data_IF_268445210066
#
_entry.id   IF_268445210066
#
_cell.length_a   1.000
_cell.length_b   1.000
_cell.length_c   1.000
_cell.angle_alpha   90.00
_cell.angle_beta   90.00
_cell.angle_gamma   90.00
#
_symmetry.space_group_name_H-M   'P 1'
#
loop_
_entity.id
_entity.type
_entity.pdbx_description
1 polymer ?
#
# COMPACT_ATOMS: atom_id res chain seq x y z
N UNK A 1 0.84 10.24 8.22
CA UNK A 1 1.47 9.29 9.04
C UNK A 1 0.81 8.11 8.11
N UNK A 2 1.41 7.05 8.20
CA UNK A 2 1.19 5.53 7.88
C UNK A 2 1.11 4.72 8.79
N UNK A 3 0.54 4.05 8.87
CA UNK A 3 1.07 2.62 10.11
C UNK A 3 1.08 1.26 9.01
N UNK A 4 2.40 1.10 9.37
CA UNK A 4 2.28 -0.53 8.62
C UNK A 4 2.24 -1.43 9.48
N UNK A 5 1.69 -2.28 9.22
CA UNK A 5 1.75 -3.86 10.35
C UNK A 5 2.54 -4.56 10.39
N UNK A 6 3.12 -5.48 11.36
CA UNK A 6 4.17 -6.04 11.08
C UNK A 6 3.93 -7.43 11.85
N UNK A 7 4.41 -8.62 10.57
CA UNK A 7 4.29 -10.04 11.58
C UNK A 7 5.78 -10.78 11.04
N UNK A 8 5.41 -12.02 11.37
CA UNK A 8 6.22 -12.59 11.49
C UNK A 8 7.05 -12.81 9.85
N UNK A 9 8.32 -12.59 9.50
CA UNK A 9 9.07 -12.81 8.05
C UNK A 9 8.73 -14.67 7.65
N UNK A 10 8.97 -15.65 8.59
CA UNK A 10 8.59 -16.77 8.15
C UNK A 10 7.08 -17.34 7.55
N UNK A 11 5.91 -16.34 7.91
CA UNK A 11 4.33 -16.64 7.85
C UNK A 11 4.70 -16.26 6.56
N UNK A 12 3.83 -17.27 5.86
CA UNK A 12 3.64 -16.96 4.18
C UNK A 12 1.87 -16.98 4.23
N UNK A 13 1.29 -17.92 5.48
CA UNK A 13 -0.11 -17.71 5.23
C UNK A 13 -1.08 -16.50 6.31
N UNK A 14 -0.33 -15.48 6.22
CA UNK A 14 -1.12 -14.72 6.71
C UNK A 14 -2.39 -14.27 6.14
N UNK A 15 -3.47 -13.81 6.25
CA UNK A 15 -4.85 -13.88 5.81
C UNK A 15 -5.37 -12.73 6.34
N UNK A 16 -6.55 -12.19 6.11
CA UNK A 16 -7.82 -11.90 6.81
C UNK A 16 -8.81 -12.01 6.11
N UNK A 17 -10.40 -11.59 6.32
CA UNK A 17 -11.85 -11.33 5.90
C UNK A 17 -11.76 -10.86 4.34
N UNK A 18 -12.52 -11.88 3.38
CA UNK A 18 -12.41 -11.46 2.21
C UNK A 18 -11.63 -11.20 1.67
N UNK A 19 -10.23 -11.37 1.65
CA UNK A 19 -9.19 -10.83 0.80
C UNK A 19 -8.74 -10.90 -0.69
N UNK A 20 -10.01 -11.93 -1.39
CA UNK A 20 -9.99 -12.55 -2.63
C UNK A 20 -10.88 -11.33 -3.06
N UNK A 21 -12.19 -10.60 -2.52
CA UNK A 21 -12.42 -9.66 -3.19
C UNK A 21 -12.26 -8.37 -3.45
N UNK A 22 -12.83 -8.04 -4.42
CA UNK A 22 -12.52 -6.64 -5.07
C UNK A 22 -13.93 -5.91 -5.18
N UNK A 23 -13.79 -4.49 -4.74
CA UNK A 23 -12.76 -3.55 -4.39
C UNK A 23 -12.40 -4.22 -2.81
N UNK A 24 -11.23 -4.05 -2.85
CA UNK A 24 -10.18 -3.84 -1.45
C UNK A 24 -10.71 -3.29 -0.37
N UNK A 25 -11.06 -1.84 -0.93
CA UNK A 25 -11.43 -0.59 -0.16
C UNK A 25 -12.46 -0.97 0.52
N UNK A 26 -13.67 -1.83 0.13
CA UNK A 26 -15.20 -1.70 0.76
C UNK A 26 -15.77 -3.34 1.20
N UNK A 27 -14.78 -4.46 1.27
CA UNK A 27 -14.89 -5.51 0.75
C UNK A 27 -13.73 -6.42 2.05
N UNK A 28 -12.93 -6.11 1.61
CA UNK A 28 -11.71 -6.61 2.67
C UNK A 28 -11.27 -6.11 3.83
N UNK A 29 -11.46 -7.28 5.03
CA UNK A 29 -10.98 -6.79 6.42
C UNK A 29 -9.54 -7.01 6.63
N UNK A 30 -9.65 -6.41 7.69
CA UNK A 30 -7.66 -6.59 7.84
C UNK A 30 -7.12 -7.85 8.50
N UNK A 31 -5.59 -7.35 8.19
CA UNK A 31 -5.04 -8.99 8.61
C UNK A 31 -5.54 -9.46 10.38
N UNK A 32 -5.55 -10.78 10.27
CA UNK A 32 -6.23 -11.39 11.68
C UNK A 32 -5.36 -11.55 12.74
N UNK A 33 -5.79 -10.53 13.63
CA UNK A 33 -4.69 -10.21 15.25
C UNK A 33 -3.51 -11.41 15.60
N UNK A 34 -4.04 -12.77 15.42
CA UNK A 34 -2.97 -13.94 15.15
C UNK A 34 -1.47 -13.65 14.61
N UNK A 35 -1.75 -12.80 13.54
CA UNK A 35 -0.82 -13.06 12.50
C UNK A 35 -0.29 -11.50 12.88
N UNK A 36 -0.38 -10.36 13.85
CA UNK A 36 0.07 -9.04 14.15
C UNK A 36 1.12 -9.34 15.08
N UNK A 37 2.76 -8.93 15.11
CA UNK A 37 3.61 -8.94 15.94
C UNK A 37 3.93 -7.60 16.47
N UNK A 38 3.31 -6.32 15.39
CA UNK A 38 3.70 -5.23 15.96
C UNK A 38 3.19 -4.13 14.88
N UNK A 39 3.84 -2.90 15.08
CA UNK A 39 3.24 -1.76 13.94
C UNK A 39 4.75 -0.69 13.95
N UNK A 40 4.90 -0.38 12.27
CA UNK A 40 5.61 0.79 12.29
C UNK A 40 5.05 1.68 11.95
N UNK A 41 5.07 2.93 12.61
CA UNK A 41 4.53 4.31 11.79
C UNK A 41 5.70 5.20 11.27
N UNK A 42 5.07 5.30 10.01
CA UNK A 42 5.57 6.23 8.65
C UNK A 42 5.65 7.41 9.09
N UNK A 43 6.28 8.57 8.88
CA UNK A 43 5.86 10.02 8.55
C UNK A 43 6.40 10.03 7.18
N UNK A 44 5.66 11.10 6.69
CA UNK A 44 6.24 11.82 5.16
C UNK A 44 6.10 13.34 5.45
N UNK A 45 7.09 14.44 4.82
CA UNK A 45 7.41 15.07 4.62
C UNK A 45 5.87 15.89 4.03
N UNK A 46 5.43 17.01 3.98
CA UNK A 46 4.35 17.35 3.96
C UNK A 46 4.21 17.62 1.99
N UNK A 47 5.16 17.89 1.29
CA UNK A 47 5.64 17.88 0.12
C UNK A 47 5.61 16.66 -1.03
N UNK A 48 4.85 15.17 0.10
CA UNK A 48 4.95 14.04 -0.44
C UNK A 48 3.45 13.70 -0.61
N UNK A 49 3.00 13.34 -1.49
CA UNK A 49 1.73 12.96 -2.08
C UNK A 49 1.76 11.19 -1.90
N UNK A 50 1.04 10.91 -0.70
CA UNK A 50 0.67 9.58 -0.50
C UNK A 50 -0.40 8.81 -0.43
N UNK A 51 -0.63 7.51 -1.56
CA UNK A 51 -1.53 7.00 -1.92
C UNK A 51 -1.80 5.63 -1.30
N UNK A 52 -3.28 5.57 -1.79
CA UNK A 52 -3.22 3.62 -1.20
C UNK A 52 -3.82 3.19 -2.65
N UNK A 53 -3.81 1.73 -3.10
CA UNK A 53 -4.26 1.41 -4.05
C UNK A 53 -5.41 1.59 -4.55
N UNK A 54 -6.45 2.18 -4.07
CA UNK A 54 -7.94 2.68 -4.20
C UNK A 54 -7.96 4.09 -4.53
N UNK A 55 -6.83 4.71 -4.56
CA UNK A 55 -6.72 6.42 -5.05
C UNK A 55 -7.09 6.41 -6.09
N UNK A 56 -7.81 7.43 -6.08
CA UNK A 56 -8.61 7.94 -7.76
C UNK A 56 -9.65 6.83 -8.01
N UNK A 57 -9.91 6.15 -7.55
CA UNK A 57 -11.12 4.94 -7.84
C UNK A 57 -12.19 5.35 -6.92
N UNK A 58 -13.62 4.74 -7.66
CA UNK A 58 -14.81 4.74 -7.18
C UNK A 58 -15.08 3.27 -6.69
N UNK A 59 -14.33 2.71 -7.49
CA UNK A 59 -14.53 1.08 -6.76
C UNK A 59 -12.73 0.47 -7.72
N UNK A 60 -11.75 0.36 -6.75
CA UNK A 60 -10.46 -0.10 -7.24
C UNK A 60 -11.00 -1.46 -7.77
N UNK A 61 -9.71 -2.05 -8.59
CA UNK A 61 -9.65 -3.24 -9.41
C UNK A 61 -9.10 -4.04 -8.72
N UNK A 62 -8.90 -3.79 -7.54
CA UNK A 62 -7.29 -4.48 -6.40
C UNK A 62 -8.15 -5.03 -5.28
N UNK A 63 -7.75 -7.18 -5.49
CA UNK A 63 -8.02 -7.23 -4.07
C UNK A 63 -6.81 -7.49 -3.01
N UNK A 64 -6.79 -7.26 -2.16
CA UNK A 64 -5.49 -7.87 -0.81
C UNK A 64 -4.65 -9.00 -1.62
N UNK A 65 -5.34 -9.83 -1.71
CA UNK A 65 -4.63 -11.14 -2.74
C UNK A 65 -3.73 -10.79 -3.34
N UNK A 66 -4.29 -9.44 -4.64
CA UNK A 66 -3.45 -8.48 -4.88
C UNK A 66 -1.97 -8.28 -4.59
N UNK A 67 -2.33 -7.68 -3.21
CA UNK A 67 -1.73 -6.72 -3.10
C UNK A 67 -0.42 -7.79 -2.58
N UNK A 68 -0.73 -8.81 -1.22
CA UNK A 68 0.16 -9.95 -1.33
C UNK A 68 0.75 -10.70 -2.25
N UNK A 69 0.34 -10.79 -3.54
CA UNK A 69 0.82 -11.80 -4.43
C UNK A 69 1.96 -10.36 -5.17
N UNK A 70 2.02 -9.47 -4.74
CA UNK A 70 2.78 -8.13 -5.30
C UNK A 70 2.26 -7.75 -6.22
N UNK A 71 1.35 -7.77 -6.80
CA UNK A 71 0.40 -7.27 -8.52
C UNK A 71 0.06 -5.83 -8.27
N UNK A 72 -0.04 -5.31 -7.13
CA UNK A 72 0.01 -3.77 -6.86
C UNK A 72 0.55 -3.89 -5.09
N UNK A 73 1.63 -2.29 -5.58
CA UNK A 73 1.90 -1.95 -3.93
C UNK A 73 0.93 -1.17 -2.91
N UNK A 74 1.11 -1.37 -1.89
CA UNK A 74 0.04 -1.26 -0.63
C UNK A 74 -0.23 0.46 -0.57
N UNK A 75 0.50 0.96 -0.66
CA UNK A 75 1.35 2.03 -0.93
C UNK A 75 2.31 2.98 -1.47
N UNK A 76 1.50 4.15 -2.56
CA UNK A 76 2.87 4.49 -3.24
C UNK A 76 2.66 6.32 -2.71
N UNK A 77 3.86 6.60 -2.34
CA UNK A 77 4.63 7.80 -1.98
C UNK A 77 5.29 8.67 -3.26
N UNK A 78 5.17 9.61 -3.79
CA UNK A 78 5.62 10.63 -4.76
C UNK A 78 5.82 12.17 -4.64
N UNK A 79 6.98 12.73 -4.55
CA UNK A 79 6.86 14.04 -4.63
C UNK A 79 5.81 14.77 -5.18
N UNK A 80 5.24 15.83 -4.45
CA UNK A 80 3.69 16.48 -5.03
C UNK A 80 3.98 17.27 -6.30
N UNK A 81 5.13 17.92 -6.41
CA UNK A 81 5.80 18.23 -7.78
C UNK A 81 5.80 17.82 -8.90
N UNK A 82 6.06 16.10 -8.99
CA UNK A 82 6.17 15.33 -9.98
C UNK A 82 4.27 15.14 -10.34
N UNK A 83 3.41 15.54 -9.39
CA UNK A 83 1.80 15.28 -9.84
C UNK A 83 1.47 16.17 -10.23
N UNK A 84 1.83 17.45 -10.28
CA UNK A 84 1.38 18.58 -11.41
C UNK A 84 0.60 18.59 -12.30
N UNK A 85 1.20 17.87 -13.42
CA UNK A 85 0.81 17.19 -15.00
C UNK A 85 -0.32 16.49 -14.83
N UNK A 86 -0.60 15.91 -13.67
CA UNK A 86 -1.30 14.65 -13.85
C UNK A 86 -2.77 15.01 -13.33
N UNK A 87 -3.85 15.09 -14.96
CA UNK A 87 -5.06 15.47 -15.15
C UNK A 87 -6.20 14.09 -14.95
N UNK A 88 -5.69 12.85 -14.85
CA UNK A 88 -6.34 11.65 -14.66
C UNK A 88 -5.31 10.72 -14.52
N UNK A 89 -6.26 9.64 -13.69
CA UNK A 89 -5.37 8.28 -13.20
C UNK A 89 -4.24 8.22 -12.26
N UNK A 90 -4.00 9.19 -11.31
CA UNK A 90 -3.44 9.73 -10.51
C UNK A 90 -2.61 8.55 -10.00
N UNK A 91 -2.85 7.23 -8.90
CA UNK A 91 -2.49 6.37 -8.31
C UNK A 91 -1.47 5.70 -9.96
N UNK A 92 -2.14 5.34 -10.91
CA UNK A 92 -1.83 4.78 -11.99
C UNK A 92 -0.50 5.72 -12.12
N UNK A 93 -0.62 6.97 -12.11
CA UNK A 93 0.73 7.74 -12.98
C UNK A 93 1.36 7.46 -12.02
N UNK A 94 1.19 7.80 -10.95
CA UNK A 94 2.70 7.62 -9.49
C UNK A 94 3.22 6.20 -9.71
N UNK A 95 2.52 5.41 -9.91
CA UNK A 95 3.09 3.78 -9.80
C UNK A 95 3.90 3.90 -10.91
N UNK A 96 3.55 4.30 -12.18
CA UNK A 96 4.73 4.38 -13.46
C UNK A 96 5.98 5.21 -13.41
N UNK A 97 5.49 6.22 -12.17
CA UNK A 97 6.83 7.39 -12.24
C UNK A 97 8.32 6.71 -11.56
N UNK A 98 9.52 7.00 -11.80
CA UNK A 98 10.59 6.39 -11.05
C UNK A 98 10.85 6.93 -10.37
N UNK A 99 10.06 8.52 -9.65
CA UNK A 99 10.55 8.85 -8.73
C UNK A 99 9.49 8.74 -7.31
N UNK A 100 8.46 7.65 -7.49
CA UNK A 100 7.91 7.20 -6.80
C UNK A 100 8.50 5.86 -5.59
N UNK A 101 8.22 6.08 -4.65
CA UNK A 101 8.46 4.97 -2.96
C UNK A 101 7.22 4.13 -3.54
N UNK A 102 7.48 2.80 -3.71
CA UNK A 102 6.52 2.36 -3.48
C UNK A 102 6.70 0.89 -2.51
N UNK A 103 6.09 0.83 -1.44
CA UNK A 103 5.34 0.02 -0.03
C UNK A 103 4.91 -1.52 -0.60
N UNK A 104 5.09 -2.74 -0.68
CA UNK A 104 4.32 -4.22 -0.88
C UNK A 104 4.09 -4.55 0.47
N UNK A 105 3.32 -5.58 0.31
CA UNK A 105 3.21 -6.24 1.00
C UNK A 105 4.66 -7.77 1.06
N UNK A 106 4.56 -7.68 2.40
CA UNK A 106 5.95 -8.14 2.55
C UNK A 106 7.49 -7.85 2.63
N UNK A 107 7.68 -6.13 2.17
CA UNK A 107 8.69 -5.45 2.35
C UNK A 107 8.82 -5.56 3.90
N UNK A 108 10.20 -6.06 4.20
CA UNK A 108 11.00 -5.63 5.65
C UNK A 108 11.02 -4.63 6.12
N UNK A 109 11.42 -4.35 7.49
CA UNK A 109 11.53 -3.31 8.23
C UNK A 109 12.34 -2.57 7.72
N UNK A 110 13.69 -2.58 7.13
CA UNK A 110 14.62 -1.72 6.30
C UNK A 110 13.63 -0.92 5.13
N UNK A 111 13.41 -1.15 4.40
CA UNK A 111 12.56 -1.01 3.09
C UNK A 111 11.78 0.21 3.49
N UNK A 112 11.59 0.30 5.02
CA UNK A 112 10.50 1.60 5.77
C UNK A 112 11.07 2.47 6.68
N UNK A 113 13.30 2.30 6.79
CA UNK A 113 13.68 2.88 6.52
C UNK A 113 13.85 4.21 5.81
N UNK A 114 13.93 3.89 4.20
CA UNK A 114 14.38 4.93 3.32
C UNK A 114 14.02 5.88 3.06
N UNK A 115 12.62 6.73 4.02
CA UNK A 115 12.27 7.70 4.02
C UNK A 115 12.98 8.50 4.65
#
# INVERSE_FOLDING_TARGET
MVRFILGDDNCADYCGDDWDDVPFEHNAGGVYDEFIEGYKDVTFPFDMVVMDASYGFSNSPFSKDDMKNRKTPCIVVIPEIEMVNCYHDEFAYALANDKSQKFYFGDSMEALNEV
#
